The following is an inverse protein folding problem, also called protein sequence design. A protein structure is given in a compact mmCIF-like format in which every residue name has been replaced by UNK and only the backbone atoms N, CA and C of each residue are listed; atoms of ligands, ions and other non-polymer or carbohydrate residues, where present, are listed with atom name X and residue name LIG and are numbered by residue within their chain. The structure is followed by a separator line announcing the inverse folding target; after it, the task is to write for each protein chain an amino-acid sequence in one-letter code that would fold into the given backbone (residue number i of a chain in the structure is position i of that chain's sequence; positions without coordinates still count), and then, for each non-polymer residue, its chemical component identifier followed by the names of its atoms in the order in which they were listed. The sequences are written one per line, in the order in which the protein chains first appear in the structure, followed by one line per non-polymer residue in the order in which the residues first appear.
data_IF_426381986279
#
_entry.id   IF_426381986279
#
_cell.length_a   1.000
_cell.length_b   1.000
_cell.length_c   1.000
_cell.angle_alpha   90.00
_cell.angle_beta   90.00
_cell.angle_gamma   90.00
#
_symmetry.space_group_name_H-M   'P 1'
#
loop_
_entity.id
_entity.type
_entity.pdbx_description
1 polymer ?
#
# COMPACT_ATOMS: atom_id res chain seq x y z
N UNK A 1 1.68 -8.96 0.48
CA UNK A 1 0.99 -7.61 0.39
C UNK A 1 -0.17 -7.23 1.09
N UNK A 2 -0.75 -6.55 2.07
CA UNK A 2 -1.64 -5.99 2.74
C UNK A 2 -2.35 -4.51 2.25
N UNK A 3 -3.38 -4.56 2.38
CA UNK A 3 -4.09 -2.92 1.44
C UNK A 3 -5.30 -2.13 3.07
N UNK A 4 -4.43 -1.00 3.85
CA UNK A 4 -4.99 -0.72 4.77
C UNK A 4 -5.30 1.04 4.24
N UNK A 5 -6.21 1.31 5.15
CA UNK A 5 -6.89 2.18 5.15
C UNK A 5 -6.35 3.12 6.30
N UNK A 6 -6.18 2.24 7.37
CA UNK A 6 -5.96 3.40 8.71
C UNK A 6 -4.26 2.91 8.95
N UNK A 7 -3.96 4.00 10.10
CA UNK A 7 -2.88 3.85 10.76
C UNK A 7 -2.06 2.72 11.35
N UNK A 8 -3.33 2.28 11.75
CA UNK A 8 -2.91 1.04 12.94
C UNK A 8 -2.94 -0.17 12.34
N UNK A 9 -3.67 -0.72 11.05
CA UNK A 9 -2.99 -1.39 9.87
C UNK A 9 -1.85 -1.01 9.64
N UNK A 10 -1.52 0.01 8.69
CA UNK A 10 -0.14 0.16 8.51
C UNK A 10 1.21 -0.63 9.52
N UNK A 11 0.79 0.00 10.71
CA UNK A 11 1.86 -0.11 11.55
C UNK A 11 1.48 -1.57 11.58
N UNK A 12 0.55 -2.02 12.00
CA UNK A 12 0.90 -3.79 12.24
C UNK A 12 0.92 -4.54 11.13
N UNK A 13 1.29 -4.04 9.79
CA UNK A 13 1.85 -4.66 8.59
C UNK A 13 3.22 -4.61 8.45
N UNK A 14 3.75 -3.28 8.94
CA UNK A 14 5.30 -2.80 9.24
C UNK A 14 6.05 -4.31 10.26
N UNK A 15 5.06 -4.03 10.97
CA UNK A 15 5.58 -4.90 12.40
C UNK A 15 5.66 -6.82 12.10
N UNK A 16 4.74 -7.03 11.00
CA UNK A 16 4.83 -8.37 10.97
C UNK A 16 6.09 -8.32 9.42
N UNK A 17 6.28 -7.13 9.25
CA UNK A 17 7.38 -7.45 8.03
C UNK A 17 6.91 -7.66 6.75
N UNK A 18 5.31 -7.12 6.35
CA UNK A 18 4.59 -7.25 5.43
C UNK A 18 4.66 -6.25 4.54
N UNK A 19 4.57 -6.09 3.36
CA UNK A 19 4.34 -4.95 2.29
C UNK A 19 2.93 -4.89 2.11
N UNK A 20 3.36 -3.15 2.36
CA UNK A 20 1.73 -2.04 2.41
C UNK A 20 1.76 -1.61 1.78
N UNK A 21 0.12 -1.64 1.40
CA UNK A 21 -0.33 -0.57 0.23
C UNK A 21 -1.33 0.46 0.98
N UNK A 22 -1.39 1.71 1.48
CA UNK A 22 -2.10 2.68 2.13
C UNK A 22 -3.02 3.40 1.53
N UNK A 23 -4.19 2.51 1.57
CA UNK A 23 -5.54 3.12 0.42
C UNK A 23 -6.27 4.23 1.20
N UNK A 24 -5.69 5.83 0.38
CA UNK A 24 -6.15 6.89 1.18
C UNK A 24 -7.44 7.44 0.69
N UNK A 25 -8.28 6.96 -0.58
CA UNK A 25 -9.31 7.13 -0.80
C UNK A 25 -9.82 8.67 -0.53
N UNK A 26 -11.17 9.60 0.01
CA UNK A 26 -10.63 10.74 -0.18
C UNK A 26 -10.35 11.83 1.33
N UNK A 27 -10.02 10.80 1.76
CA UNK A 27 -9.36 11.21 3.37
C UNK A 27 -8.58 12.18 2.98
N UNK A 28 -8.53 13.59 3.97
CA UNK A 28 -7.46 14.52 4.29
C UNK A 28 -7.53 14.68 5.48
N UNK A 29 -6.35 14.80 6.12
CA UNK A 29 -4.90 14.63 6.06
C UNK A 29 -5.06 13.06 6.40
N UNK A 30 -4.86 12.15 5.46
CA UNK A 30 -4.43 10.67 6.52
C UNK A 30 -2.92 10.69 6.29
N UNK A 31 -1.98 10.39 7.16
CA UNK A 31 -0.60 10.49 7.40
C UNK A 31 -0.18 8.63 7.45
N UNK A 32 -0.07 8.33 6.44
CA UNK A 32 0.39 6.58 6.03
C UNK A 32 1.96 6.63 5.94
N UNK A 33 2.89 7.45 7.09
CA UNK A 33 4.30 7.62 6.87
C UNK A 33 5.22 6.08 6.74
N UNK A 34 4.36 5.17 7.11
CA UNK A 34 5.06 3.61 6.83
C UNK A 34 4.59 2.44 6.03
N UNK A 35 3.65 3.38 5.36
CA UNK A 35 3.23 2.42 4.19
C UNK A 35 4.27 2.17 2.96
N UNK A 36 4.48 1.32 2.26
CA UNK A 36 5.69 0.79 1.06
C UNK A 36 5.07 1.86 -0.03
N UNK A 37 3.78 1.95 -0.04
CA UNK A 37 3.13 2.48 -1.08
C UNK A 37 1.77 3.33 -0.80
N UNK A 38 1.23 4.16 -1.66
CA UNK A 38 -0.07 5.28 -1.13
C UNK A 38 -0.17 5.16 -2.67
N UNK A 39 -1.96 4.87 -2.37
CA UNK A 39 -2.82 5.13 -3.88
C UNK A 39 -4.41 5.86 -3.17
N UNK A 40 -4.79 6.09 -3.71
CA UNK A 40 -5.71 7.31 -4.42
C UNK A 40 -7.35 6.14 -4.47
N UNK A 41 -7.01 5.35 -4.94
CA UNK A 41 -8.48 4.39 -5.56
C UNK A 41 -8.02 3.27 -5.52
N UNK A 42 -8.65 2.42 -5.86
CA UNK A 42 -8.86 0.71 -6.63
C UNK A 42 -8.33 0.79 -7.68
N UNK A 43 -8.36 1.71 -8.76
CA UNK A 43 -8.17 0.94 -10.60
C UNK A 43 -5.86 1.27 -10.03
N UNK A 44 -5.70 2.53 -9.27
CA UNK A 44 -4.01 2.21 -8.76
C UNK A 44 -3.97 1.40 -8.06
N UNK A 45 -4.46 0.82 -7.01
CA UNK A 45 -4.17 -0.48 -6.63
C UNK A 45 -3.83 -1.93 -7.60
N UNK A 46 -4.24 -2.00 -9.10
CA UNK A 46 -4.50 -3.04 -9.86
C UNK A 46 -2.73 -2.60 -10.59
N UNK A 47 -2.92 -1.17 -11.07
CA UNK A 47 -1.65 -1.04 -12.02
C UNK A 47 -0.45 -0.77 -11.01
N UNK A 48 -0.49 -0.91 -10.01
CA UNK A 48 0.37 -1.06 -8.66
C UNK A 48 1.05 -2.54 -8.83
N UNK A 49 0.19 -3.71 -8.43
CA UNK A 49 0.43 -4.91 -8.30
C UNK A 49 0.93 -5.46 -9.75
N UNK A 50 0.57 -5.03 -10.47
CA UNK A 50 1.14 -5.47 -11.90
C UNK A 50 2.49 -4.81 -12.23
N UNK A 51 2.40 -3.87 -12.15
CA UNK A 51 4.04 -3.22 -11.92
C UNK A 51 5.17 -4.13 -10.70
N UNK A 52 4.70 -4.04 -9.58
CA UNK A 52 5.60 -5.34 -8.39
C UNK A 52 5.76 -6.53 -9.21
N UNK A 53 4.95 -7.13 -10.06
CA UNK A 53 4.91 -8.54 -10.34
C UNK A 53 5.79 -8.56 -11.51
N UNK A 54 5.73 -7.64 -12.36
CA UNK A 54 6.87 -7.65 -13.61
C UNK A 54 8.43 -6.72 -13.25
N UNK A 55 8.35 -5.76 -12.20
CA UNK A 55 9.66 -5.72 -11.20
C UNK A 55 10.22 -6.95 -10.56
N UNK A 56 9.71 -8.02 -10.13
CA UNK A 56 10.31 -9.22 -9.54
C UNK A 56 10.33 -10.20 -10.84
N UNK A 57 9.67 -10.54 -12.05
CA UNK A 57 10.10 -11.28 -13.08
C UNK A 57 11.69 -10.97 -13.63
N UNK A 58 12.09 -9.57 -13.57
CA UNK A 58 13.09 -8.97 -14.26
C UNK A 58 14.32 -9.50 -13.55
N UNK A 59 14.61 -10.43 -12.64
CA UNK A 59 16.02 -11.09 -12.39
C UNK A 59 16.17 -12.34 -12.87
#
# INVERSE_FOLDING_TARGET
IVIEDSINGINSAENAGTTTIALKGKCKPARFENADYTVSNYSEIAALIDNINQAGMSK
#
